data_IF_824478904188
#
_entry.id   IF_824478904188
#
_cell.length_a   1.000
_cell.length_b   1.000
_cell.length_c   1.000
_cell.angle_alpha   90.00
_cell.angle_beta   90.00
_cell.angle_gamma   90.00
#
_symmetry.space_group_name_H-M   'P 1'
#
loop_
_entity.id
_entity.type
_entity.pdbx_description
1 polymer ?
#
# COMPACT_ATOMS: atom_id res chain seq x y z
N UNK A 1 1.73 -16.70 13.49
CA UNK A 1 3.20 -16.17 12.38
C UNK A 1 2.29 -14.57 12.32
N UNK A 2 3.18 -13.46 13.43
CA UNK A 2 2.47 -12.11 13.06
C UNK A 2 3.26 -10.74 12.76
N UNK A 3 4.50 -11.08 12.75
CA UNK A 3 5.73 -10.25 12.59
C UNK A 3 5.96 -10.94 11.17
N UNK A 4 7.20 -9.93 10.44
CA UNK A 4 8.59 -10.21 9.17
C UNK A 4 9.12 -10.75 10.07
N UNK A 5 9.73 -10.69 11.18
CA UNK A 5 10.87 -11.57 12.28
C UNK A 5 10.45 -13.15 12.17
N UNK A 6 9.18 -12.96 12.40
CA UNK A 6 8.57 -14.51 12.18
C UNK A 6 9.19 -15.49 10.75
N UNK A 7 9.03 -14.48 9.35
CA UNK A 7 9.42 -15.53 8.32
C UNK A 7 11.08 -15.68 8.60
N UNK A 8 11.61 -15.85 9.19
CA UNK A 8 13.39 -16.11 9.12
C UNK A 8 13.80 -17.41 8.78
N UNK A 9 12.80 -18.52 9.91
CA UNK A 9 13.25 -20.17 9.36
C UNK A 9 12.54 -20.52 8.56
N UNK A 10 11.57 -19.49 8.09
CA UNK A 10 10.89 -20.08 6.32
C UNK A 10 11.04 -19.61 5.17
N UNK A 11 11.66 -18.23 5.51
CA UNK A 11 12.19 -17.89 4.04
C UNK A 11 12.99 -18.45 2.92
N UNK A 12 14.34 -19.37 3.57
CA UNK A 12 14.94 -20.05 2.42
C UNK A 12 13.91 -21.68 2.15
N UNK A 13 12.96 -21.09 2.45
CA UNK A 13 11.85 -22.29 1.61
C UNK A 13 10.48 -21.70 0.86
N UNK A 14 10.46 -20.11 1.01
CA UNK A 14 9.29 -19.18 0.23
C UNK A 14 9.91 -18.39 -0.79
N UNK A 15 9.26 -17.94 -1.51
CA UNK A 15 9.10 -17.25 -3.22
C UNK A 15 8.44 -16.10 -2.82
N UNK A 16 9.20 -15.17 -2.66
CA UNK A 16 9.12 -13.45 -2.15
C UNK A 16 9.05 -12.82 -3.62
N UNK A 17 7.73 -12.46 -3.54
CA UNK A 17 7.21 -11.35 -5.44
C UNK A 17 7.20 -9.89 -4.54
N UNK A 18 7.69 -8.98 -6.02
CA UNK A 18 7.81 -7.36 -5.62
C UNK A 18 8.29 -6.84 -6.80
N UNK A 19 7.96 -5.61 -6.81
CA UNK A 19 8.36 -5.00 -8.16
C UNK A 19 9.61 -5.33 -8.52
N UNK A 20 10.21 -5.21 -9.98
CA UNK A 20 11.31 -5.82 -10.40
C UNK A 20 12.76 -4.98 -9.96
N UNK A 21 11.85 -3.15 -9.69
CA UNK A 21 13.31 -2.64 -8.82
C UNK A 21 13.24 -3.06 -7.26
N UNK A 22 12.29 -3.88 -6.60
CA UNK A 22 12.66 -3.85 -5.06
C UNK A 22 13.99 -5.23 -4.47
N UNK A 23 14.23 -5.66 -5.90
CA UNK A 23 15.52 -6.09 -5.41
C UNK A 23 16.60 -5.50 -4.76
N UNK A 24 16.82 -3.96 -4.95
CA UNK A 24 17.55 -3.13 -4.87
C UNK A 24 17.10 -2.25 -3.71
N UNK A 25 16.24 -2.33 -3.55
CA UNK A 25 15.67 -1.03 -2.57
C UNK A 25 15.43 -1.27 -1.57
N UNK A 26 16.39 -0.33 -0.48
CA UNK A 26 16.19 -0.50 1.23
C UNK A 26 15.26 -0.92 1.65
N UNK A 27 14.31 0.10 1.11
CA UNK A 27 12.38 -0.31 1.38
C UNK A 27 11.88 -1.15 1.12
N UNK A 28 12.49 -2.63 0.83
CA UNK A 28 12.34 -3.67 -0.53
C UNK A 28 13.27 -4.98 0.28
N UNK A 29 12.61 -5.82 -0.64
CA UNK A 29 14.21 -6.86 -0.72
C UNK A 29 15.01 -7.25 0.07
N UNK A 30 16.19 -5.97 -0.14
CA UNK A 30 17.59 -5.52 0.18
C UNK A 30 17.13 -5.22 1.86
N UNK A 31 16.42 -4.37 1.73
CA UNK A 31 15.97 -4.58 3.61
C UNK A 31 15.91 -5.37 4.52
N UNK A 32 14.80 -6.29 3.52
CA UNK A 32 14.39 -7.72 4.24
C UNK A 32 15.77 -8.36 4.56
N UNK A 33 16.86 -8.33 3.32
CA UNK A 33 18.10 -9.52 3.90
C UNK A 33 18.97 -8.18 4.57
N UNK A 34 18.88 -7.42 4.37
CA UNK A 34 19.92 -6.64 5.40
C UNK A 34 19.49 -6.58 7.14
N UNK A 35 18.00 -5.77 7.32
CA UNK A 35 17.64 -5.79 8.66
C UNK A 35 16.95 -6.99 9.35
N UNK A 36 16.35 -7.30 8.14
CA UNK A 36 15.42 -8.92 8.78
C UNK A 36 16.47 -10.49 8.98
N UNK A 37 17.63 -10.37 8.04
CA UNK A 37 17.98 -11.46 7.78
C UNK A 37 17.51 -12.23 6.74
N UNK A 38 16.63 -11.98 6.13
CA UNK A 38 15.84 -13.11 5.24
C UNK A 38 16.13 -13.08 4.29
N UNK A 39 16.38 -14.12 3.99
CA UNK A 39 16.54 -15.22 2.22
C UNK A 39 15.54 -15.88 1.78
N UNK A 40 14.96 -15.17 0.64
CA UNK A 40 14.16 -16.49 0.06
C UNK A 40 14.67 -17.03 -0.74
N UNK A 41 13.71 -18.22 -0.99
CA UNK A 41 14.41 -19.25 -1.97
C UNK A 41 14.26 -18.83 -3.44
N UNK A 42 13.19 -17.99 -3.87
CA UNK A 42 13.10 -17.18 -5.06
C UNK A 42 12.52 -15.74 -4.77
N UNK A 43 12.84 -15.13 -6.12
CA UNK A 43 11.80 -14.08 -6.26
C UNK A 43 11.77 -13.83 -7.32
N UNK A 44 10.39 -13.41 -7.58
CA UNK A 44 9.33 -13.60 -8.39
C UNK A 44 9.51 -11.77 -9.10
N UNK A 45 9.93 -11.04 -9.61
CA UNK A 45 9.50 -9.49 -10.56
C UNK A 45 8.17 -9.82 -10.59
N UNK A 46 7.72 -8.81 -10.24
CA UNK A 46 5.77 -9.05 -10.51
C UNK A 46 5.32 -7.04 -10.63
N UNK A 47 4.34 -7.16 -11.48
CA UNK A 47 3.94 -5.76 -11.82
C UNK A 47 3.18 -5.58 -10.76
N UNK A 48 2.96 -4.12 -10.47
CA UNK A 48 2.22 -3.42 -9.43
C UNK A 48 0.78 -4.14 -9.35
N UNK A 49 0.16 -4.08 -10.72
CA UNK A 49 -1.60 -4.36 -10.55
C UNK A 49 -1.38 -6.05 -10.63
N UNK A 50 -0.35 -6.50 -10.96
CA UNK A 50 -0.51 -8.44 -10.31
C UNK A 50 0.26 -8.91 -9.00
N UNK A 51 0.70 -7.84 -8.03
CA UNK A 51 0.91 -8.29 -6.73
C UNK A 51 0.26 -9.09 -6.15
N UNK A 52 -1.10 -9.27 -6.26
CA UNK A 52 -2.26 -9.46 -5.27
C UNK A 52 -2.16 -11.45 -5.76
N UNK A 53 -2.67 -11.03 -6.95
CA UNK A 53 -2.90 -11.88 -8.37
C UNK A 53 -1.70 -13.35 -8.13
N UNK A 54 -0.32 -12.69 -7.84
CA UNK A 54 1.14 -13.65 -7.64
C UNK A 54 0.56 -14.58 -6.66
N UNK A 55 -0.09 -14.26 -5.13
CA UNK A 55 0.02 -14.73 -4.39
C UNK A 55 -0.98 -15.96 -3.98
N UNK A 56 -2.70 -15.38 -5.00
CA UNK A 56 -4.00 -16.42 -4.99
C UNK A 56 -3.83 -17.20 -6.31
N UNK A 57 -2.52 -17.16 -6.85
CA UNK A 57 -2.49 -17.66 -8.18
C UNK A 57 -1.44 -19.17 -7.66
N UNK A 58 -0.46 -19.04 -6.16
CA UNK A 58 0.23 -19.69 -5.55
C UNK A 58 1.75 -19.50 -6.52
N UNK A 59 1.84 -18.34 -7.29
CA UNK A 59 3.26 -18.35 -8.06
C UNK A 59 4.30 -17.56 -7.00
N UNK A 60 3.75 -16.71 -5.51
CA UNK A 60 4.45 -16.62 -4.61
C UNK A 60 3.83 -16.57 -3.37
N UNK A 61 4.23 -17.22 -2.25
CA UNK A 61 4.39 -17.49 -1.17
C UNK A 61 4.30 -15.88 0.06
N UNK A 62 5.05 -15.02 -0.20
CA UNK A 62 5.02 -13.46 0.19
C UNK A 62 5.22 -12.70 -0.77
N UNK A 63 4.55 -11.39 -0.59
CA UNK A 63 4.73 -10.18 -1.54
C UNK A 63 4.74 -9.00 -0.46
N UNK A 64 4.81 -7.78 -1.83
CA UNK A 64 5.57 -7.08 -1.08
C UNK A 64 4.08 -5.87 -2.16
N UNK A 65 3.20 -5.51 -0.77
CA UNK A 65 1.86 -4.96 -0.98
C UNK A 65 1.60 -3.37 -0.47
N UNK A 66 0.68 -2.71 -0.47
CA UNK A 66 0.54 -1.80 -0.03
C UNK A 66 -0.57 -1.78 1.02
N UNK A 67 -0.48 -1.39 2.37
CA UNK A 67 -1.26 -1.28 3.48
C UNK A 67 -3.16 -1.20 2.71
N UNK A 68 -2.75 0.10 2.05
CA UNK A 68 -4.14 0.26 1.48
C UNK A 68 -4.64 -0.59 0.67
N UNK A 69 -4.20 -1.40 0.15
CA UNK A 69 -4.58 -2.08 -0.82
C UNK A 69 -6.05 -2.63 -0.42
N UNK A 70 -7.53 -3.00 -1.52
CA UNK A 70 -8.22 -3.53 -0.85
C UNK A 70 -8.36 -4.73 -1.06
N UNK A 71 -7.66 -5.43 -1.48
CA UNK A 71 -7.64 -7.30 -1.88
C UNK A 71 -7.38 -7.30 -0.87
N UNK A 72 -6.37 -7.26 0.31
CA UNK A 72 -5.49 -7.65 1.73
C UNK A 72 -7.31 -8.15 2.18
N UNK A 73 -8.19 -7.48 2.13
CA UNK A 73 -9.69 -7.97 2.69
C UNK A 73 -10.31 -9.00 2.37
N UNK A 74 -10.16 -8.62 1.02
CA UNK A 74 -10.63 -9.30 -0.26
C UNK A 74 -10.61 -10.72 -0.37
N UNK A 75 -9.25 -10.79 -0.70
CA UNK A 75 -8.53 -12.30 -0.56
C UNK A 75 -7.88 -12.62 0.76
N UNK A 76 -8.54 -12.21 2.16
CA UNK A 76 -8.67 -12.86 3.67
C UNK A 76 -6.72 -12.88 3.62
N UNK A 77 -5.84 -12.04 3.01
CA UNK A 77 -4.16 -11.84 3.22
C UNK A 77 -3.78 -11.37 4.60
N UNK A 78 -3.15 -12.33 5.15
CA UNK A 78 -2.04 -11.94 6.02
C UNK A 78 -1.82 -10.51 6.12
N UNK A 79 -1.18 -9.65 6.76
CA UNK A 79 -0.49 -8.50 6.70
C UNK A 79 0.91 -8.69 8.10
N UNK A 80 1.94 -8.85 7.85
CA UNK A 80 3.27 -8.67 8.93
C UNK A 80 3.23 -7.54 9.33
N UNK A 81 3.47 -7.18 10.43
CA UNK A 81 3.96 -6.14 11.25
C UNK A 81 5.29 -6.22 11.08
N UNK A 82 5.92 -4.98 10.74
CA UNK A 82 6.71 -4.55 10.41
C UNK A 82 7.83 -4.31 11.70
N UNK A 83 8.11 -4.98 12.92
CA UNK A 83 8.63 -4.89 14.01
C UNK A 83 9.98 -4.29 13.84
N UNK A 84 10.52 -4.42 12.91
CA UNK A 84 11.83 -3.71 12.46
C UNK A 84 11.93 -2.47 11.81
N UNK A 85 10.61 -1.50 11.75
CA UNK A 85 10.25 -0.34 10.99
C UNK A 85 11.31 -0.61 10.00
N UNK A 86 11.02 -1.18 8.79
CA UNK A 86 12.26 -1.57 7.69
C UNK A 86 11.51 -0.27 6.91
N UNK A 87 9.81 -0.29 6.79
CA UNK A 87 9.42 0.49 5.85
C UNK A 87 8.92 2.07 6.50
N UNK A 88 9.39 3.18 5.55
CA UNK A 88 8.78 4.53 6.26
C UNK A 88 7.30 4.63 6.02
N UNK A 89 6.85 5.55 6.58
CA UNK A 89 5.78 5.96 6.75
C UNK A 89 4.93 6.04 4.77
N UNK A 90 4.47 5.57 4.51
CA UNK A 90 4.15 6.22 2.98
C UNK A 90 2.98 6.38 3.18
N UNK A 91 2.39 8.13 3.19
CA UNK A 91 1.09 9.32 3.84
C UNK A 91 0.87 9.24 2.64
N UNK A 92 -0.51 9.42 2.00
CA UNK A 92 -1.25 9.93 0.89
C UNK A 92 -0.63 11.62 1.03
N UNK A 93 0.54 12.57 -0.13
CA UNK A 93 0.00 13.67 0.07
C UNK A 93 -0.06 14.62 -1.27
N UNK A 94 -0.34 15.71 -1.34
CA UNK A 94 -1.05 16.30 -2.10
C UNK A 94 0.25 17.38 -2.83
N UNK A 95 0.54 16.94 -3.91
CA UNK A 95 1.79 17.60 -4.52
C UNK A 95 0.95 18.79 -5.53
N UNK A 96 1.60 19.45 -4.91
CA UNK A 96 1.10 21.18 -5.80
C UNK A 96 2.26 22.15 -6.72
N UNK A 97 1.63 21.95 -7.99
CA UNK A 97 2.26 23.30 -8.53
C UNK A 97 2.87 24.63 -7.74
N UNK A 98 3.54 25.48 -7.68
CA UNK A 98 3.78 26.54 -6.66
C UNK A 98 2.49 27.50 -7.91
N UNK A 99 2.53 28.00 -8.95
CA UNK A 99 1.94 28.64 -9.63
C UNK A 99 0.11 28.44 -9.41
N UNK A 100 0.03 26.63 -8.86
CA UNK A 100 -1.33 26.44 -8.83
C UNK A 100 -1.69 26.73 -7.68
N UNK A 101 -0.95 26.55 -6.85
CA UNK A 101 -1.10 26.89 -5.03
C UNK A 101 -1.32 28.46 -5.04
N UNK A 102 -0.46 29.24 -5.62
CA UNK A 102 -0.80 30.47 -5.47
C UNK A 102 -2.53 31.36 -5.88
N UNK A 103 -2.64 30.18 -7.43
CA UNK A 103 -4.12 30.80 -7.71
C UNK A 103 -4.88 29.94 -7.01
N UNK A 104 -4.66 28.80 -6.52
CA UNK A 104 -5.84 28.24 -5.21
C UNK A 104 -6.04 29.08 -4.17
N UNK A 105 -4.91 30.25 -3.58
CA UNK A 105 -5.29 30.98 -2.73
C UNK A 105 -4.56 30.25 -1.23
N UNK A 106 -4.88 30.88 -0.32
CA UNK A 106 -3.92 30.53 1.29
C UNK A 106 -4.59 29.12 1.69
N UNK A 107 -5.90 29.40 1.62
CA UNK A 107 -6.54 28.19 2.30
C UNK A 107 -6.32 26.82 1.65
N UNK A 108 -5.69 26.69 1.02
CA UNK A 108 -5.52 25.39 -0.06
C UNK A 108 -5.09 24.49 1.13
N UNK A 109 -3.90 24.69 2.06
CA UNK A 109 -3.04 23.49 2.81
C UNK A 109 -3.96 23.23 3.95
N UNK A 110 -5.17 24.09 4.72
CA UNK A 110 -6.52 23.81 4.88
C UNK A 110 -7.20 22.87 4.54
N UNK A 111 -7.71 23.26 3.81
CA UNK A 111 -8.88 22.83 3.28
C UNK A 111 -8.09 20.95 2.72
N UNK A 112 -7.14 21.09 2.19
CA UNK A 112 -6.25 19.43 2.33
C UNK A 112 -6.50 18.83 3.25
N UNK A 113 -5.82 19.57 4.63
CA UNK A 113 -5.23 18.27 5.61
C UNK A 113 -6.86 18.61 5.84
N UNK A 114 -7.64 18.67 6.04
CA UNK A 114 -9.49 19.01 6.69
C UNK A 114 -9.48 17.42 5.98
N UNK A 115 -9.49 17.53 4.81
CA UNK A 115 -9.87 16.31 4.07
C UNK A 115 -9.11 15.04 3.83
N UNK A 116 -7.86 15.03 4.36
CA UNK A 116 -7.01 13.83 4.51
C UNK A 116 -6.30 13.41 6.05
N UNK A 117 -7.42 13.98 7.00
CA UNK A 117 -7.01 13.76 8.13
C UNK A 117 -7.93 12.50 8.49
N UNK A 118 -9.25 12.54 7.91
CA UNK A 118 -10.20 11.02 7.62
C UNK A 118 -9.48 10.10 6.64
N UNK A 119 -8.92 10.37 5.99
CA UNK A 119 -7.70 9.13 4.89
C UNK A 119 -7.20 8.15 6.14
N UNK A 120 -7.74 7.18 6.91
CA UNK A 120 -7.13 6.46 7.57
C UNK A 120 -6.49 5.27 6.82
N UNK A 121 -5.55 4.24 6.91
CA UNK A 121 -5.99 3.11 6.22
C UNK A 121 -7.22 2.21 5.71
N UNK A 122 -7.53 2.08 7.12
CA UNK A 122 -8.98 1.29 6.58
C UNK A 122 -9.82 2.13 5.89
N UNK A 123 -10.24 3.50 5.54
CA UNK A 123 -10.78 4.05 4.40
C UNK A 123 -10.07 4.09 3.43
N UNK A 124 -8.86 3.92 2.88
CA UNK A 124 -8.39 4.05 2.21
C UNK A 124 -8.63 2.70 1.48
N UNK A 125 -8.40 1.31 2.27
CA UNK A 125 -8.89 0.38 1.53
C UNK A 125 -10.38 -0.18 1.27
N UNK A 126 -11.08 0.38 2.06
CA UNK A 126 -12.79 0.57 1.27
C UNK A 126 -12.67 1.23 0.05
N UNK A 127 -12.24 2.70 -0.04
CA UNK A 127 -12.23 3.35 -1.25
C UNK A 127 -11.73 2.76 -2.52
N UNK A 128 -10.23 2.09 -1.98
CA UNK A 128 -9.39 2.00 -3.27
C UNK A 128 -10.26 -0.17 -3.64
N UNK A 129 -11.39 -0.77 -2.83
CA UNK A 129 -11.68 -1.87 -3.08
C UNK A 129 -12.83 -1.61 -4.05
N UNK A 130 -13.49 -0.11 -3.66
CA UNK A 130 -14.91 0.33 -4.59
C UNK A 130 -14.40 0.11 -6.22
N UNK A 131 -13.04 0.80 -6.28
CA UNK A 131 -12.52 0.94 -7.59
C UNK A 131 -11.77 0.09 -7.90
N UNK A 132 -10.64 -0.89 -7.70
CA UNK A 132 -10.18 -2.09 -8.27
C UNK A 132 -10.91 -3.27 -8.23
N UNK A 133 -11.83 -3.37 -7.10
CA UNK A 133 -12.73 -4.79 -7.23
C UNK A 133 -13.92 -4.83 -7.90
N UNK A 134 -14.75 -3.67 -7.52
CA UNK A 134 -16.03 -3.51 -7.62
C UNK A 134 -16.45 -2.54 -8.81
N UNK A 135 -15.00 -1.99 -9.75
CA UNK A 135 -15.17 -1.12 -10.83
C UNK A 135 -15.93 -0.07 -10.77
N UNK A 136 -15.75 0.23 -9.49
CA UNK A 136 -16.87 1.76 -9.12
C UNK A 136 -15.90 2.96 -10.03
N UNK A 137 -16.60 3.74 -10.76
CA UNK A 137 -15.54 4.71 -11.40
C UNK A 137 -14.91 6.06 -10.12
N UNK A 138 -13.52 6.19 -10.07
CA UNK A 138 -12.80 6.65 -8.94
C UNK A 138 -13.46 8.21 -8.60
N UNK A 139 -14.19 8.61 -9.77
CA UNK A 139 -14.50 10.19 -9.39
C UNK A 139 -16.02 10.31 -8.12
N UNK A 140 -16.59 8.71 -8.54
CA UNK A 140 -18.20 9.01 -7.87
C UNK A 140 -17.79 8.10 -6.62
N UNK A 141 -16.70 7.50 -6.24
CA UNK A 141 -16.38 6.97 -4.64
C UNK A 141 -15.74 8.22 -3.90
N UNK A 142 -14.98 8.91 -4.91
CA UNK A 142 -14.65 10.65 -4.01
C UNK A 142 -15.50 11.12 -3.73
N UNK A 143 -16.68 11.43 -4.90
CA UNK A 143 -17.77 12.41 -4.07
C UNK A 143 -18.37 11.75 -3.01
N UNK A 144 -18.36 10.42 -2.80
CA UNK A 144 -19.36 9.65 -1.82
C UNK A 144 -18.57 10.00 -0.74
N UNK A 145 -17.27 9.82 -0.54
CA UNK A 145 -16.42 10.01 0.42
C UNK A 145 -16.47 11.76 0.61
N UNK A 146 -16.50 12.56 0.85
CA UNK A 146 -16.41 14.05 0.61
C UNK A 146 -17.64 13.88 1.09
N UNK A 147 -18.79 13.89 0.48
CA UNK A 147 -20.05 13.97 1.32
C UNK A 147 -20.16 12.87 2.30
N UNK A 148 -20.04 11.66 2.48
CA UNK A 148 -19.91 10.99 4.00
C UNK A 148 -19.27 11.75 4.89
N UNK A 149 -18.19 12.37 5.01
CA UNK A 149 -17.88 13.14 5.77
C UNK A 149 -17.84 14.39 6.17
N UNK A 150 -18.54 14.74 5.40
CA UNK A 150 -19.43 16.31 5.22
C UNK A 150 -18.54 17.61 4.50
N UNK A 151 -17.74 16.91 3.95
CA UNK A 151 -17.06 18.00 3.00
C UNK A 151 -17.40 18.67 1.82
N UNK A 152 -18.86 17.57 1.27
CA UNK A 152 -19.76 18.67 0.41
C UNK A 152 -21.10 18.50 0.28
N UNK A 153 -21.89 18.99 0.28
CA UNK A 153 -23.18 18.84 0.50
C UNK A 153 -23.68 17.74 -0.81
#
# INVERSE_FOLDING_TARGET
METISDLRKLAPKLTLSGSPECRRRLDCKLGLERIYGLHFKHYVPTALPDRHKVLTSGKADVSIVFSTDGQITADDLLVLEDDKKLFPPYNVSLVVNDKAAQRAGPDLPKIVGQVQQDLSTKVMQELNSRVDLDKERPAAVARDYLQQFGYTE
#
